data_IF_346347236080
#
_entry.id   IF_346347236080
#
_cell.length_a   1.000
_cell.length_b   1.000
_cell.length_c   1.000
_cell.angle_alpha   90.00
_cell.angle_beta   90.00
_cell.angle_gamma   90.00
#
_symmetry.space_group_name_H-M   'P 1'
#
loop_
_entity.id
_entity.type
_entity.pdbx_description
1 polymer ?
#
# COMPACT_ATOMS: atom_id res chain seq x y z
N UNK A 1 12.71 -4.64 8.03
CA UNK A 1 11.99 -4.63 6.60
C UNK A 1 11.80 -3.23 6.62
N UNK A 2 11.47 -3.00 5.29
CA UNK A 2 10.63 -1.59 4.80
C UNK A 2 8.93 -2.57 4.14
N UNK A 3 8.55 -1.78 5.64
CA UNK A 3 6.48 -2.41 4.82
C UNK A 3 5.60 -0.48 4.78
N UNK A 4 4.40 -1.19 4.20
CA UNK A 4 3.47 -0.14 4.27
C UNK A 4 2.87 0.10 5.86
N UNK A 5 2.68 -0.77 6.49
CA UNK A 5 1.88 -0.80 8.00
C UNK A 5 3.24 -1.17 9.09
N UNK A 6 2.90 0.02 9.65
CA UNK A 6 3.84 0.02 10.86
C UNK A 6 3.65 -0.65 11.83
N UNK A 7 4.07 -1.17 13.44
CA UNK A 7 4.06 -1.47 14.52
C UNK A 7 3.16 -1.11 15.44
N UNK A 8 3.02 0.44 15.36
CA UNK A 8 2.19 1.29 15.87
C UNK A 8 0.25 1.10 15.17
N UNK A 9 0.45 0.85 13.86
CA UNK A 9 -0.85 0.60 13.38
C UNK A 9 -1.36 -0.35 13.79
N UNK A 10 -0.84 -1.63 13.97
CA UNK A 10 -1.86 -2.74 14.51
C UNK A 10 -1.62 -3.11 16.08
N UNK A 11 -1.12 -2.09 16.69
CA UNK A 11 -0.58 -2.63 18.49
C UNK A 11 -1.85 -2.05 19.26
N UNK A 12 -3.24 -1.14 18.56
CA UNK A 12 -4.04 -0.78 18.87
C UNK A 12 -5.43 -2.05 18.57
N UNK A 13 -4.82 -3.37 17.60
CA UNK A 13 -6.07 -3.99 17.63
C UNK A 13 -5.29 -5.59 17.87
N UNK A 14 -4.19 -5.78 18.53
CA UNK A 14 -3.69 -6.98 19.05
C UNK A 14 -2.30 -6.45 20.05
N UNK A 15 -2.42 -6.49 21.39
CA UNK A 15 -1.14 -5.95 21.88
C UNK A 15 0.04 -6.63 21.49
N UNK A 16 1.31 -6.06 22.06
CA UNK A 16 2.41 -7.01 22.23
C UNK A 16 2.77 -8.13 22.82
N UNK A 17 2.04 -7.93 23.87
CA UNK A 17 2.04 -9.16 24.77
C UNK A 17 1.44 -10.60 23.78
N UNK A 18 0.27 -10.10 23.03
CA UNK A 18 -0.73 -10.95 22.46
C UNK A 18 0.40 -11.45 21.15
N UNK A 19 1.06 -10.68 20.40
CA UNK A 19 1.93 -11.10 19.71
C UNK A 19 2.82 -11.42 19.66
N UNK A 20 3.75 -11.53 20.49
CA UNK A 20 4.53 -12.48 21.42
C UNK A 20 4.30 -13.50 21.91
N UNK A 21 3.18 -14.15 22.04
CA UNK A 21 2.77 -15.31 22.27
C UNK A 21 2.57 -16.34 21.20
N UNK A 22 2.02 -15.64 20.30
CA UNK A 22 1.26 -16.11 18.82
C UNK A 22 3.13 -16.63 17.56
N UNK A 23 3.64 -15.54 17.95
CA UNK A 23 5.12 -15.59 16.95
C UNK A 23 6.11 -15.60 17.59
N UNK A 24 6.97 -16.56 17.39
CA UNK A 24 8.36 -16.63 17.45
C UNK A 24 9.44 -16.17 17.37
N UNK A 25 9.10 -15.84 16.12
CA UNK A 25 10.45 -14.65 15.31
C UNK A 25 9.96 -13.36 14.86
N UNK A 26 10.35 -12.27 14.91
CA UNK A 26 10.23 -10.79 13.66
C UNK A 26 10.13 -11.67 12.42
N UNK A 27 10.65 -12.59 12.07
CA UNK A 27 10.50 -13.11 10.15
C UNK A 27 9.11 -13.05 10.04
N UNK A 28 8.18 -13.90 11.22
CA UNK A 28 7.35 -14.73 10.49
C UNK A 28 5.81 -13.38 10.59
N UNK A 29 6.01 -12.03 11.15
CA UNK A 29 5.64 -11.05 11.12
C UNK A 29 5.71 -10.03 9.71
N UNK A 30 7.00 -10.04 9.61
CA UNK A 30 7.75 -9.59 8.33
C UNK A 30 7.48 -10.15 7.02
N UNK A 31 7.17 -11.69 6.97
CA UNK A 31 6.07 -12.43 6.06
C UNK A 31 5.12 -11.82 5.72
N UNK A 32 4.31 -12.35 6.59
CA UNK A 32 3.06 -12.29 6.74
C UNK A 32 2.86 -10.69 6.05
N UNK A 33 3.18 -9.44 6.82
CA UNK A 33 2.61 -8.32 6.01
C UNK A 33 2.99 -8.10 4.54
N UNK A 34 4.12 -8.74 4.22
CA UNK A 34 4.25 -8.65 2.72
C UNK A 34 3.56 -9.17 2.31
N UNK A 35 3.23 -10.80 2.09
CA UNK A 35 1.89 -11.70 2.00
C UNK A 35 0.72 -10.63 1.97
N UNK A 36 0.16 -10.08 2.63
CA UNK A 36 -1.22 -9.39 3.01
C UNK A 36 -1.10 -8.23 1.91
N UNK A 37 0.19 -7.57 2.10
CA UNK A 37 0.65 -6.13 1.14
C UNK A 37 0.21 -6.64 -0.84
N UNK A 38 0.46 -7.82 -0.78
CA UNK A 38 0.93 -8.52 -2.11
C UNK A 38 -0.54 -8.75 -2.81
N UNK A 39 -1.29 -9.92 -1.92
CA UNK A 39 -2.59 -10.09 -1.60
C UNK A 39 -3.79 -8.54 -1.94
N UNK A 40 -3.47 -7.72 -1.24
CA UNK A 40 -4.50 -6.05 -1.83
C UNK A 40 -3.87 -5.74 -2.79
N UNK A 41 -2.47 -5.74 -3.58
CA UNK A 41 -1.91 -5.22 -4.51
C UNK A 41 -2.97 -6.01 -5.50
N UNK A 42 -2.98 -6.84 -5.44
CA UNK A 42 -3.65 -8.21 -6.87
C UNK A 42 -4.82 -7.26 -7.10
N UNK A 43 -5.62 -6.56 -6.03
CA UNK A 43 -7.19 -6.40 -6.49
C UNK A 43 -7.32 -5.27 -7.00
N UNK A 44 -6.36 -4.15 -6.61
CA UNK A 44 -5.88 -2.55 -7.06
C UNK A 44 -5.13 -2.52 -8.13
N UNK A 45 -3.86 -3.21 -8.02
CA UNK A 45 -3.30 -3.02 -9.52
C UNK A 45 -3.94 -3.23 -10.92
N UNK A 46 -5.06 -3.21 -11.07
CA UNK A 46 -5.81 -3.31 -12.30
C UNK A 46 -6.20 -1.74 -12.58
N UNK A 47 -6.78 -1.16 -11.58
CA UNK A 47 -7.55 0.59 -11.77
C UNK A 47 -6.46 1.46 -11.23
N UNK A 48 -5.80 1.13 -10.11
CA UNK A 48 -4.90 1.72 -9.09
C UNK A 48 -3.35 1.89 -9.23
N UNK A 49 -2.41 3.14 -9.41
CA UNK A 49 -1.17 3.02 -8.80
C UNK A 49 -1.24 2.50 -7.60
N UNK A 50 -0.81 1.09 -7.67
CA UNK A 50 -0.69 0.69 -6.03
C UNK A 50 0.84 0.45 -5.45
N UNK A 51 1.91 0.96 -6.33
CA UNK A 51 3.48 1.29 -5.97
C UNK A 51 3.41 2.55 -5.21
N UNK A 52 2.71 3.88 -5.51
CA UNK A 52 2.42 5.11 -5.39
C UNK A 52 1.87 5.28 -3.84
N UNK A 53 0.51 4.52 -3.97
CA UNK A 53 -0.62 4.76 -2.91
C UNK A 53 0.20 3.60 -1.46
N UNK A 54 0.52 2.54 -1.84
CA UNK A 54 0.92 1.71 -1.08
C UNK A 54 2.56 1.47 -0.82
N UNK A 55 3.36 2.66 -1.09
CA UNK A 55 4.37 2.63 -1.31
C UNK A 55 4.67 2.56 0.38
N UNK A 56 5.97 2.01 0.90
CA UNK A 56 6.76 1.46 1.95
C UNK A 56 6.87 2.94 2.75
N UNK A 57 6.52 2.67 4.11
CA UNK A 57 7.15 3.74 5.09
C UNK A 57 8.77 2.80 5.53
N UNK A 58 9.67 3.83 5.71
CA UNK A 58 11.12 3.61 5.79
C UNK A 58 11.17 4.37 7.07
N UNK A 59 11.55 3.39 7.97
CA UNK A 59 12.06 4.25 9.42
C UNK A 59 13.76 4.48 9.87
N UNK A 60 14.00 5.87 9.96
CA UNK A 60 15.21 6.38 9.61
C UNK A 60 16.17 5.77 11.11
N UNK A 61 17.35 5.19 11.10
CA UNK A 61 17.76 4.53 11.63
C UNK A 61 18.52 5.64 13.15
N UNK A 62 18.39 7.56 12.42
CA UNK A 62 19.04 8.57 13.33
C UNK A 62 17.85 9.43 12.81
N UNK A 63 16.98 9.71 14.01
CA UNK A 63 16.12 10.83 13.18
C UNK A 63 17.01 12.06 13.25
N UNK A 64 18.37 12.70 13.62
CA UNK A 64 18.98 13.70 13.64
C UNK A 64 19.64 13.80 12.46
N UNK A 65 19.48 12.52 11.87
CA UNK A 65 20.75 12.49 10.00
C UNK A 65 19.52 11.77 9.23
N UNK A 66 18.32 12.13 8.86
CA UNK A 66 17.78 11.51 7.88
C UNK A 66 18.18 11.62 6.37
N UNK A 67 18.64 11.19 5.10
CA UNK A 67 18.31 11.03 4.04
C UNK A 67 17.21 10.05 3.11
N UNK A 68 16.31 11.18 2.51
CA UNK A 68 15.41 10.75 1.82
C UNK A 68 15.32 11.37 0.53
N UNK A 69 14.47 10.87 -0.21
CA UNK A 69 14.10 11.12 -1.57
C UNK A 69 12.71 11.84 -1.02
N UNK A 70 12.52 13.05 -1.95
CA UNK A 70 11.05 13.65 -1.98
C UNK A 70 10.39 12.38 -2.85
N UNK A 71 9.20 12.84 -1.58
CA UNK A 71 7.68 11.91 -1.66
C UNK A 71 8.07 10.49 -1.03
N UNK A 72 9.22 10.40 -0.55
CA UNK A 72 9.21 9.38 0.41
C UNK A 72 8.48 9.37 2.33
N UNK A 73 8.08 7.97 2.53
CA UNK A 73 7.58 8.30 4.00
C UNK A 73 8.13 8.08 4.85
N UNK A 74 8.11 8.36 5.98
CA UNK A 74 9.27 8.30 6.89
C UNK A 74 8.63 8.54 8.08
N UNK A 75 8.85 7.06 9.01
CA UNK A 75 8.16 6.92 10.51
C UNK A 75 9.40 7.21 11.66
N UNK A 76 8.90 8.18 12.34
CA UNK A 76 9.65 7.94 13.26
C UNK A 76 9.61 7.05 14.77
N UNK A 77 9.95 6.26 15.06
CA UNK A 77 9.68 5.00 16.17
C UNK A 77 10.17 5.57 17.22
N UNK A 78 10.80 6.48 17.52
CA UNK A 78 10.84 7.08 19.32
C UNK A 78 9.39 8.10 19.08
N UNK A 79 9.00 8.54 18.63
CA UNK A 79 8.39 9.86 18.56
C UNK A 79 6.87 9.43 18.52
N UNK A 80 6.98 8.29 17.97
CA UNK A 80 5.72 7.50 16.67
C UNK A 80 4.73 8.01 16.04
N UNK A 81 5.27 9.21 15.34
CA UNK A 81 5.22 9.81 14.34
C UNK A 81 5.47 10.26 12.85
N UNK A 82 4.45 10.58 11.68
CA UNK A 82 4.68 9.94 10.84
C UNK A 82 5.12 11.30 9.79
N UNK A 83 6.52 11.38 8.91
CA UNK A 83 6.70 12.62 7.80
C UNK A 83 6.75 12.25 6.86
N UNK A 84 6.33 13.16 5.79
CA UNK A 84 6.81 13.26 4.54
C UNK A 84 7.86 13.68 4.11
N UNK A 85 8.79 13.45 3.35
CA UNK A 85 9.52 13.73 2.54
C UNK A 85 9.19 15.32 1.45
N UNK A 86 9.49 16.27 1.52
CA UNK A 86 8.91 17.66 0.51
C UNK A 86 9.29 17.75 -0.25
N UNK A 87 11.31 17.34 0.09
CA UNK A 87 11.98 18.13 -1.13
C UNK A 87 13.33 16.92 -0.42
N UNK A 88 14.15 16.54 -1.54
CA UNK A 88 16.08 15.93 -1.34
C UNK A 88 16.01 15.78 -0.33
N UNK A 89 16.27 15.54 0.33
CA UNK A 89 16.84 15.62 1.71
C UNK A 89 18.49 14.92 2.16
N UNK A 90 19.71 15.32 2.48
CA UNK A 90 20.64 14.56 2.68
C UNK A 90 21.14 15.01 3.69
N UNK A 91 21.29 14.16 4.96
CA UNK A 91 21.72 14.30 6.47
C UNK A 91 20.57 15.40 7.05
N UNK A 92 19.12 15.12 6.62
CA UNK A 92 18.48 16.52 7.66
C UNK A 92 17.94 16.18 8.82
N UNK A 93 18.00 16.75 9.63
CA UNK A 93 16.91 16.45 11.00
C UNK A 93 15.61 16.29 10.56
N UNK A 94 14.73 15.24 11.29
CA UNK A 94 13.07 14.98 10.89
C UNK A 94 12.65 16.72 11.06
N UNK A 95 12.81 17.68 12.65
CA UNK A 95 12.41 18.27 12.43
C UNK A 95 12.65 19.68 11.48
N UNK A 96 13.26 19.54 10.57
CA UNK A 96 13.83 20.76 9.24
C UNK A 96 12.34 21.18 8.73
N UNK A 97 11.33 21.54 8.97
CA UNK A 97 10.35 21.80 7.90
C UNK A 97 10.54 22.18 6.71
N UNK A 98 11.75 22.11 6.25
CA UNK A 98 12.25 22.83 4.62
C UNK A 98 11.98 21.52 4.09
N UNK A 99 12.43 20.59 4.61
CA UNK A 99 12.62 19.04 3.73
C UNK A 99 11.63 18.18 4.26
N UNK A 100 10.90 18.67 5.49
CA UNK A 100 9.84 17.04 6.06
C UNK A 100 8.59 17.64 6.74
N UNK A 101 7.75 17.73 6.47
CA UNK A 101 6.25 17.55 6.75
C UNK A 101 5.62 16.84 7.63
N UNK A 102 5.31 16.90 9.23
CA UNK A 102 4.83 15.92 10.19
C UNK A 102 3.24 15.40 9.33
N UNK A 103 3.03 14.85 8.41
CA UNK A 103 1.51 14.11 8.00
C UNK A 103 1.90 12.62 7.75
N UNK A 104 1.07 11.88 8.29
CA UNK A 104 0.07 10.79 7.66
C UNK A 104 -0.59 11.36 6.56
N UNK A 105 -0.22 10.58 5.16
CA UNK A 105 -0.79 10.92 3.44
C UNK A 105 -1.27 9.49 3.30
N UNK A 106 -0.97 8.08 4.32
CA UNK A 106 -1.84 7.29 3.85
C UNK A 106 -2.79 7.05 3.64
N UNK A 107 -3.89 6.17 2.97
CA UNK A 107 -5.77 6.21 2.90
C UNK A 107 -5.80 5.34 4.21
N UNK A 108 -6.50 6.21 5.32
CA UNK A 108 -6.35 5.29 6.18
C UNK A 108 -7.43 4.12 5.86
N UNK A 109 -8.20 3.98 4.91
CA UNK A 109 -9.29 2.77 4.39
C UNK A 109 -7.90 1.82 4.17
N UNK A 110 -7.59 1.95 3.62
CA UNK A 110 -6.21 1.23 3.19
C UNK A 110 -5.24 0.29 4.51
N UNK A 111 -4.84 1.24 4.97
CA UNK A 111 -4.14 0.94 6.59
C UNK A 111 -5.07 -0.15 7.23
N UNK A 112 -5.98 0.40 7.35
CA UNK A 112 -7.34 -0.58 8.80
C UNK A 112 -7.58 -1.84 7.27
N UNK A 113 -7.80 -2.08 6.22
CA UNK A 113 -7.81 -3.43 5.62
C UNK A 113 -6.37 -4.24 5.38
N UNK A 114 -5.26 -3.70 5.01
CA UNK A 114 -3.97 -4.07 5.49
C UNK A 114 -3.99 -4.70 6.12
N UNK A 115 -4.39 -4.12 7.93
CA UNK A 115 -4.04 -4.71 9.15
C UNK A 115 -5.48 -5.63 9.45
N UNK A 116 -6.14 -5.69 8.78
CA UNK A 116 -7.21 -7.01 8.80
C UNK A 116 -6.68 -8.07 8.33
N UNK A 117 -6.14 -7.77 7.02
CA UNK A 117 -5.87 -9.12 6.35
C UNK A 117 -4.54 -9.59 7.18
N UNK A 118 -3.40 -8.95 7.26
CA UNK A 118 -2.32 -9.24 8.20
C UNK A 118 -2.57 -10.10 9.29
N UNK A 119 -3.72 -9.71 10.30
CA UNK A 119 -3.53 -10.18 11.23
C UNK A 119 -4.41 -11.77 11.18
N UNK A 120 -5.26 -11.74 10.06
CA UNK A 120 -5.81 -13.16 8.95
C UNK A 120 -4.74 -13.55 9.03
N UNK A 121 -3.51 -13.48 8.09
CA UNK A 121 -2.64 -14.44 7.70
C UNK A 121 -1.78 -14.85 8.73
N UNK A 122 -1.82 -13.94 9.84
CA UNK A 122 -0.61 -14.03 11.27
C UNK A 122 -1.49 -15.40 12.05
N UNK A 123 -2.47 -15.93 11.91
CA UNK A 123 -3.62 -16.60 12.94
C UNK A 123 -3.47 -17.44 12.32
N UNK A 124 -3.57 -17.63 10.93
CA UNK A 124 -3.80 -19.24 9.98
C UNK A 124 -2.40 -19.55 9.79
N UNK A 125 -0.95 -19.07 9.79
CA UNK A 125 0.02 -19.74 9.48
C UNK A 125 0.27 -19.88 11.13
N UNK A 126 -0.01 -19.27 12.54
CA UNK A 126 0.62 -19.89 13.58
C UNK A 126 -0.32 -20.23 14.50
N UNK A 127 -1.07 -20.53 14.10
CA UNK A 127 -2.56 -20.85 15.35
C UNK A 127 -3.22 -21.13 14.72
N UNK A 128 -3.74 -22.17 13.32
CA UNK A 128 -4.81 -22.19 12.52
C UNK A 128 -5.83 -22.61 12.85
N UNK A 129 -5.41 -23.71 14.42
CA UNK A 129 -6.84 -24.50 15.20
C UNK A 129 -7.66 -23.39 15.55
N UNK A 130 -6.76 -22.27 16.55
CA UNK A 130 -7.69 -21.29 17.10
C UNK A 130 -7.33 -19.78 16.62
N UNK A 131 -7.92 -19.84 15.58
CA UNK A 131 -8.32 -18.05 14.61
C UNK A 131 -9.37 -17.40 15.63
N UNK A 132 -9.49 -16.36 16.16
CA UNK A 132 -10.55 -15.66 16.44
C UNK A 132 -11.77 -15.24 15.56
N UNK A 133 -12.45 -15.63 15.80
CA UNK A 133 -14.09 -14.98 15.39
C UNK A 133 -14.23 -14.00 14.82
N UNK A 134 -13.90 -12.95 15.31
CA UNK A 134 -13.62 -11.35 14.99
C UNK A 134 -12.36 -11.34 13.79
N UNK A 135 -11.62 -12.23 14.18
CA UNK A 135 -10.41 -12.32 12.41
C UNK A 135 -11.51 -12.25 11.21
N UNK A 136 -11.63 -13.86 11.16
CA UNK A 136 -12.61 -14.41 10.43
C UNK A 136 -13.46 -12.84 10.01
N UNK A 137 -14.63 -12.56 10.77
CA UNK A 137 -15.35 -11.96 10.39
C UNK A 137 -14.45 -10.53 9.30
N UNK A 138 -13.78 -9.69 9.94
CA UNK A 138 -13.15 -9.33 9.33
C UNK A 138 -12.48 -9.29 8.03
N UNK A 139 -11.69 -10.46 8.45
CA UNK A 139 -11.25 -10.93 6.59
C UNK A 139 -12.42 -10.96 5.62
N UNK A 140 -13.11 -12.20 5.83
CA UNK A 140 -14.15 -12.50 4.83
C UNK A 140 -15.28 -13.16 5.07
N UNK A 141 -15.91 -12.18 6.39
CA UNK A 141 -17.55 -11.97 7.10
C UNK A 141 -17.54 -13.63 7.46
N UNK A 142 -16.40 -14.33 7.80
CA UNK A 142 -17.04 -15.79 8.10
C UNK A 142 -17.75 -16.78 7.37
N UNK A 143 -17.52 -16.84 6.19
CA UNK A 143 -17.49 -17.11 5.12
C UNK A 143 -19.17 -16.65 4.49
N UNK A 144 -19.78 -15.63 5.32
CA UNK A 144 -20.65 -15.30 5.08
C UNK A 144 -20.28 -13.48 4.21
N UNK A 145 -20.08 -13.36 3.11
CA UNK A 145 -19.87 -12.43 1.93
C UNK A 145 -20.90 -11.36 2.42
N UNK A 146 -22.06 -11.79 3.12
CA UNK A 146 -23.52 -10.85 3.03
C UNK A 146 -23.87 -10.09 4.60
N UNK A 147 -22.64 -10.64 5.54
CA UNK A 147 -22.78 -10.78 6.90
C UNK A 147 -22.27 -8.80 6.79
N UNK A 148 -21.78 -8.50 6.80
CA UNK A 148 -20.67 -7.40 7.20
C UNK A 148 -19.96 -6.56 5.90
N UNK A 149 -19.29 -5.56 5.75
CA UNK A 149 -18.63 -4.96 4.76
C UNK A 149 -17.05 -5.86 5.78
N UNK A 150 -16.70 -6.56 4.97
CA UNK A 150 -15.21 -7.32 5.06
C UNK A 150 -13.97 -6.93 4.32
N UNK A 151 -13.17 -6.69 4.62
CA UNK A 151 -11.69 -6.58 3.75
C UNK A 151 -11.89 -7.05 2.67
N UNK A 152 -12.45 -8.07 2.21
CA UNK A 152 -12.24 -8.67 0.46
C UNK A 152 -13.29 -8.40 0.24
N UNK A 153 -14.16 -8.00 0.54
CA UNK A 153 -16.17 -7.33 -0.10
C UNK A 153 -15.55 -6.20 -0.25
N UNK A 154 -14.90 -5.45 0.44
CA UNK A 154 -14.72 -4.04 0.16
C UNK A 154 -13.06 -3.81 -1.04
N UNK A 155 -12.40 -5.17 -1.21
CA UNK A 155 -11.45 -4.72 -2.34
C UNK A 155 -12.41 -5.42 -3.80
N UNK A 156 -13.02 -6.19 -3.67
CA UNK A 156 -13.99 -6.91 -4.35
C UNK A 156 -14.79 -5.51 -5.63
N UNK A 157 -15.81 -4.95 -4.37
CA UNK A 157 -16.32 -3.73 -4.70
C UNK A 157 -15.64 -2.88 -5.32
N UNK A 158 -14.16 -2.83 -4.93
CA UNK A 158 -13.57 -1.10 -5.38
C UNK A 158 -12.56 -2.09 -6.64
N UNK A 159 -12.70 -3.36 -6.77
CA UNK A 159 -12.32 -4.21 -7.88
C UNK A 159 -13.59 -3.76 -9.03
N UNK A 160 -14.36 -3.68 -8.55
CA UNK A 160 -16.11 -3.33 -9.51
C UNK A 160 -16.14 -2.54 -9.50
N UNK A 161 -15.52 -1.13 -8.99
CA UNK A 161 -15.36 0.14 -9.32
C UNK A 161 -16.88 0.56 -8.73
N UNK A 162 -18.05 -0.13 -7.95
CA UNK A 162 -18.48 0.34 -6.58
C UNK A 162 -18.77 1.51 -5.76
N UNK A 163 -17.26 0.89 -5.19
CA UNK A 163 -16.50 1.71 -4.46
C UNK A 163 -15.73 2.76 -5.09
N UNK A 164 -15.36 4.21 -4.85
CA UNK A 164 -14.45 5.01 -5.50
C UNK A 164 -13.24 5.19 -4.23
N UNK A 165 -12.77 4.51 -3.87
CA UNK A 165 -11.48 4.34 -2.84
C UNK A 165 -10.44 5.75 -3.47
N UNK A 166 -10.43 6.61 -2.60
CA UNK A 166 -10.07 8.27 -3.12
C UNK A 166 -8.34 7.86 -3.26
N UNK A 167 -7.82 6.54 -4.33
CA UNK A 167 -6.97 6.46 -4.48
C UNK A 167 -6.22 6.68 -6.42
N UNK A 168 -4.78 6.60 -6.06
CA UNK A 168 -4.45 7.37 -7.26
C UNK A 168 -4.68 6.16 -8.79
N UNK A 169 -5.17 6.95 -10.02
CA UNK A 169 -5.81 5.97 -10.52
C UNK A 169 -4.51 5.95 -11.46
N UNK A 170 -4.46 4.93 -12.27
CA UNK A 170 -3.50 4.48 -13.12
C UNK A 170 -4.11 4.99 -14.66
N UNK A 171 -2.89 6.17 -14.88
CA UNK A 171 -3.18 7.00 -16.12
C UNK A 171 -2.55 6.07 -17.27
N UNK A 172 -3.00 6.43 -18.75
CA UNK A 172 -2.05 6.15 -19.57
C UNK A 172 -1.29 6.92 -20.36
N UNK A 173 -1.02 6.69 -21.75
CA UNK A 173 0.57 7.57 -22.42
C UNK A 173 0.09 8.54 -22.58
N UNK A 174 -1.79 8.99 -22.80
CA UNK A 174 -2.22 10.63 -23.21
C UNK A 174 -2.16 10.92 -21.61
N UNK A 175 -2.14 10.33 -20.68
CA UNK A 175 -2.42 11.16 -19.66
C UNK A 175 -4.12 11.07 -18.88
N UNK A 176 -5.22 10.19 -20.03
CA UNK A 176 -6.09 10.07 -19.82
C UNK A 176 -6.16 8.85 -18.41
N UNK A 177 -7.40 8.39 -17.87
CA UNK A 177 -8.00 7.45 -16.79
C UNK A 177 -7.92 6.28 -17.78
N UNK A 178 -7.45 5.56 -17.47
CA UNK A 178 -7.69 3.78 -18.03
C UNK A 178 -8.98 3.66 -17.98
N UNK A 179 -10.21 3.53 -19.04
CA UNK A 179 -11.28 2.95 -18.30
C UNK A 179 -11.66 1.80 -18.28
N UNK A 180 -12.09 1.44 -16.68
CA UNK A 180 -12.78 0.56 -16.38
C UNK A 180 -13.31 -1.00 -16.61
N UNK A 181 -12.10 -1.93 -17.88
CA UNK A 181 -12.76 -2.80 -18.40
C UNK A 181 -11.68 -3.21 -20.02
N UNK A 182 -10.90 -2.56 -19.94
CA UNK A 182 -10.17 -2.83 -21.02
C UNK A 182 -9.00 -3.50 -20.85
N UNK A 183 -8.92 -4.89 -21.27
CA UNK A 183 -7.62 -5.76 -20.97
C UNK A 183 -6.44 -4.81 -21.48
N UNK A 184 -5.65 -4.52 -20.83
CA UNK A 184 -4.10 -4.03 -20.80
C UNK A 184 -3.44 -4.90 -22.40
N UNK A 185 -4.06 -4.61 -23.23
CA UNK A 185 -3.36 -5.29 -24.57
C UNK A 185 -1.63 -4.58 -24.65
N UNK A 186 -1.11 -5.10 -24.59
CA UNK A 186 0.43 -5.43 -24.77
C UNK A 186 0.32 -5.68 -26.19
N UNK A 187 0.15 -4.43 -26.88
CA UNK A 187 0.00 -4.70 -28.51
C UNK A 187 1.11 -3.71 -28.94
N UNK A 188 2.26 -4.40 -29.79
CA UNK A 188 3.47 -3.60 -29.83
C UNK A 188 2.71 -2.30 -30.48
N UNK A 189 3.39 -1.27 -30.41
CA UNK A 189 2.95 0.08 -30.99
C UNK A 189 2.63 0.45 -32.25
N UNK A 190 1.57 0.56 -32.76
CA UNK A 190 1.11 1.42 -34.15
C UNK A 190 2.29 2.14 -33.94
N UNK A 191 3.32 2.34 -35.06
CA UNK A 191 4.15 3.68 -34.58
C UNK A 191 3.06 4.07 -35.42
N UNK A 192 2.23 5.40 -35.64
CA UNK A 192 1.97 6.45 -36.24
C UNK A 192 2.98 6.94 -36.80
N UNK A 193 3.35 6.75 -37.52
CA UNK A 193 4.06 7.75 -39.32
C UNK A 193 3.36 8.33 -39.82
N UNK A 194 2.68 9.53 -39.26
CA UNK A 194 1.89 10.16 -40.10
C UNK A 194 1.62 11.24 -39.63
N UNK A 195 2.95 12.96 -40.21
CA UNK A 195 2.63 13.91 -39.96
C UNK A 195 4.64 14.35 -40.53
N UNK A 196 5.39 13.88 -41.27
CA UNK A 196 6.81 13.87 -41.24
C UNK A 196 6.35 14.19 -42.90
N UNK A 197 6.20 15.47 -43.49
CA UNK A 197 6.18 15.53 -44.91
C UNK A 197 7.72 15.81 -45.16
N UNK A 198 7.92 14.77 -46.00
CA UNK A 198 9.27 14.56 -46.30
C UNK A 198 9.58 14.97 -48.33
N UNK A 199 9.37 16.27 -48.22
CA UNK A 199 9.27 17.11 -49.69
C UNK A 199 10.76 16.76 -50.03
N UNK A 200 10.56 15.41 -51.18
CA UNK A 200 11.29 14.43 -52.30
C UNK A 200 11.71 16.09 -53.04
N UNK A 201 12.84 16.42 -52.99
CA UNK A 201 13.42 17.09 -54.27
C UNK A 201 14.46 16.24 -55.03
N UNK A 202 13.91 15.84 -55.97
CA UNK A 202 14.71 15.12 -57.01
C UNK A 202 15.76 15.87 -57.62
N UNK A 203 16.68 15.47 -58.02
CA UNK A 203 17.61 16.10 -58.95
C UNK A 203 16.60 14.70 -60.76
#
# INVERSE_FOLDING_TARGET
MLSFIQPTDYSVLITDEQLAQITTEQSDIDTCILQSEEEIKEYLRHRFDVDFDMRVVTTPADPATVTALKDARLYDGTAKLYYLCIADATAQPLTNTAFFTQIDDRNQKLVQITIDVFLYHLHTRLNPRNIPTHRKIRYDGDGDIQKSMNAIKWLTMVQKGTIAPNLTVILDDDGEQLDSGQSIIYGNSKINIRGANRNFTGF
#
